data_IF_008715996290
#
_entry.id   IF_008715996290
#
_cell.length_a   1.000
_cell.length_b   1.000
_cell.length_c   1.000
_cell.angle_alpha   90.00
_cell.angle_beta   90.00
_cell.angle_gamma   90.00
#
_symmetry.space_group_name_H-M   'P 1'
#
loop_
_entity.id
_entity.type
_entity.pdbx_description
1 polymer ?
#
# COMPACT_ATOMS: atom_id res chain seq x y z
N UNK A 1 31.36 1.73 -13.48
CA UNK A 1 31.09 0.63 -12.53
C UNK A 1 30.34 1.38 -11.52
N UNK A 2 28.74 1.93 -11.16
CA UNK A 2 28.24 2.65 -10.77
C UNK A 2 27.61 1.75 -9.00
N UNK A 3 28.19 2.86 -7.98
CA UNK A 3 28.19 1.99 -6.74
C UNK A 3 26.67 1.67 -6.35
N UNK A 4 26.22 0.57 -6.60
CA UNK A 4 24.72 0.42 -5.90
C UNK A 4 24.84 1.10 -4.53
N UNK A 5 23.55 1.54 -4.39
CA UNK A 5 23.19 2.63 -2.87
C UNK A 5 23.20 1.37 -1.97
N UNK A 6 24.01 0.71 -1.74
CA UNK A 6 24.09 -0.03 -0.31
C UNK A 6 23.70 0.73 1.29
N UNK A 7 22.63 1.58 0.93
CA UNK A 7 21.69 2.77 1.98
C UNK A 7 21.00 1.66 2.91
N UNK A 8 21.72 1.05 4.18
CA UNK A 8 21.39 0.50 5.20
C UNK A 8 19.57 1.48 5.59
N UNK A 9 18.62 0.80 4.96
CA UNK A 9 17.21 1.31 5.41
C UNK A 9 17.05 1.46 6.58
N UNK A 10 16.49 2.99 7.19
CA UNK A 10 16.97 3.32 8.48
C UNK A 10 15.73 4.46 8.92
N UNK A 11 15.15 3.87 9.90
CA UNK A 11 13.64 4.85 10.22
C UNK A 11 14.52 6.42 10.43
N UNK A 12 15.27 6.53 11.11
CA UNK A 12 15.33 7.88 11.20
C UNK A 12 15.62 9.17 9.87
N UNK A 13 15.97 8.23 8.31
CA UNK A 13 15.73 8.69 7.19
C UNK A 13 14.79 8.76 6.43
N UNK A 14 13.89 7.95 6.64
CA UNK A 14 12.37 7.57 6.48
C UNK A 14 11.69 9.14 5.77
N UNK A 15 11.18 9.01 5.22
CA UNK A 15 10.32 10.21 4.43
C UNK A 15 9.48 9.63 3.41
N UNK A 16 8.26 9.98 3.83
CA UNK A 16 6.85 9.19 3.39
C UNK A 16 7.00 9.60 1.66
N UNK A 17 6.79 8.65 0.73
CA UNK A 17 7.46 8.50 -0.27
C UNK A 17 5.77 9.10 -1.23
N UNK A 18 5.72 10.43 -1.79
CA UNK A 18 4.79 11.14 -2.06
C UNK A 18 5.05 11.75 -3.63
N UNK A 19 6.12 11.36 -4.49
CA UNK A 19 6.17 11.46 -5.39
C UNK A 19 5.28 11.32 -6.86
N UNK A 20 4.82 10.05 -6.91
CA UNK A 20 3.42 9.20 -7.63
C UNK A 20 2.16 9.03 -6.97
N UNK A 21 2.01 10.01 -5.54
CA UNK A 21 0.63 10.84 -5.41
C UNK A 21 0.17 11.70 -5.73
N UNK A 22 -1.02 11.74 -6.52
CA UNK A 22 -1.66 12.94 -7.41
C UNK A 22 -2.01 14.09 -6.31
N UNK A 23 -1.08 15.30 -7.01
CA UNK A 23 -1.55 16.74 -5.57
C UNK A 23 -3.29 16.92 -5.93
N UNK A 24 -3.99 16.61 -6.84
CA UNK A 24 -5.12 17.47 -7.61
C UNK A 24 -6.00 15.78 -7.91
N UNK A 25 -7.45 16.22 -8.02
CA UNK A 25 -8.30 15.23 -8.05
C UNK A 25 -8.74 15.43 -9.92
N UNK A 26 -9.21 14.74 -10.90
CA UNK A 26 -8.95 15.19 -11.99
C UNK A 26 -10.96 15.57 -12.37
N UNK A 27 -11.73 14.77 -11.61
CA UNK A 27 -12.70 14.62 -11.35
C UNK A 27 -12.96 15.31 -9.77
N UNK A 28 -13.35 16.35 -9.23
CA UNK A 28 -13.85 17.48 -8.78
C UNK A 28 -14.83 16.62 -7.39
N UNK A 29 -16.04 15.82 -8.23
CA UNK A 29 -16.92 15.30 -7.87
C UNK A 29 -16.81 14.01 -7.02
N UNK A 30 -15.69 13.48 -7.59
CA UNK A 30 -15.00 11.81 -6.67
C UNK A 30 -14.63 12.31 -5.67
N UNK A 31 -14.21 11.05 -4.88
CA UNK A 31 -13.74 10.47 -3.88
C UNK A 31 -12.05 10.38 -4.12
N UNK A 32 -11.06 10.72 -3.53
CA UNK A 32 -9.80 10.17 -3.38
C UNK A 32 -9.66 9.08 -3.53
N UNK A 33 -8.76 8.11 -3.94
CA UNK A 33 -8.83 6.52 -3.84
C UNK A 33 -7.22 6.47 -3.66
N UNK A 34 -6.67 6.01 -2.42
CA UNK A 34 -5.16 5.21 -2.66
C UNK A 34 -5.11 3.72 -2.12
N UNK A 35 -4.84 3.14 -3.19
CA UNK A 35 -4.58 1.49 -3.04
C UNK A 35 -3.29 0.98 -2.38
N UNK A 36 -3.09 0.04 -1.26
CA UNK A 36 -2.20 -0.29 -0.12
C UNK A 36 -2.17 -1.91 -0.50
N UNK A 37 -1.10 -2.15 -1.36
CA UNK A 37 -1.13 -3.70 -1.07
C UNK A 37 0.25 -4.04 0.04
N UNK A 38 -0.12 -4.76 0.99
CA UNK A 38 0.50 -5.12 1.99
C UNK A 38 0.74 -6.22 1.50
N UNK A 39 2.26 -6.91 1.91
CA UNK A 39 2.74 -8.11 1.21
C UNK A 39 4.26 -8.56 1.45
N UNK A 40 4.63 -10.16 1.04
CA UNK A 40 6.14 -10.53 1.34
C UNK A 40 6.66 -10.14 0.09
N UNK A 41 6.13 -10.53 -1.51
CA UNK A 41 6.99 -9.54 -2.22
C UNK A 41 8.53 -10.27 -2.14
N UNK A 42 8.33 -11.88 -2.37
CA UNK A 42 9.33 -12.61 -1.83
C UNK A 42 9.58 -13.44 -3.21
N UNK A 43 9.94 -13.33 -4.33
CA UNK A 43 9.59 -12.20 -5.05
C UNK A 43 8.79 -10.98 -5.64
N UNK A 44 8.50 -9.82 -5.80
CA UNK A 44 7.53 -9.13 -6.63
C UNK A 44 7.31 -9.43 -8.26
N UNK A 45 5.68 -10.02 -8.28
CA UNK A 45 5.77 -10.36 -9.78
C UNK A 45 4.56 -9.58 -10.86
N UNK A 46 4.12 -9.87 -11.92
CA UNK A 46 3.84 -9.45 -12.66
C UNK A 46 2.32 -9.65 -12.21
N UNK A 47 1.86 -10.16 -11.47
CA UNK A 47 0.62 -10.55 -10.94
C UNK A 47 0.04 -9.54 -9.84
N UNK A 48 1.37 -9.38 -9.31
CA UNK A 48 1.27 -8.51 -8.19
C UNK A 48 0.49 -7.08 -8.71
N UNK A 49 1.69 -6.45 -10.00
CA UNK A 49 1.43 -5.15 -10.93
C UNK A 49 -0.39 -5.24 -11.04
N UNK A 50 -0.55 -6.16 -12.08
CA UNK A 50 -1.64 -6.67 -12.71
C UNK A 50 -2.86 -6.42 -11.36
N UNK A 51 -2.53 -7.19 -10.32
CA UNK A 51 -3.91 -6.44 -9.19
C UNK A 51 -4.36 -5.16 -8.94
N UNK A 52 -2.78 -4.32 -9.02
CA UNK A 52 -3.20 -2.81 -8.81
C UNK A 52 -3.76 -1.96 -10.03
N UNK A 53 -3.65 -2.55 -11.71
CA UNK A 53 -4.42 -2.29 -12.62
C UNK A 53 -5.70 -2.41 -12.83
N UNK A 54 -6.03 -3.88 -12.39
CA UNK A 54 -7.70 -4.55 -12.44
C UNK A 54 -8.28 -3.38 -11.14
N UNK A 55 -7.69 -3.26 -10.17
CA UNK A 55 -8.35 -2.53 -9.14
C UNK A 55 -8.50 -0.83 -9.87
N UNK A 56 -7.73 -0.50 -10.07
CA UNK A 56 -7.97 0.98 -10.95
C UNK A 56 -8.85 0.72 -11.54
N UNK A 57 -8.69 0.08 -12.89
CA UNK A 57 -10.19 0.13 -13.86
C UNK A 57 -11.28 -0.14 -12.80
N UNK A 58 -11.62 -1.34 -12.18
CA UNK A 58 -12.91 -1.33 -11.34
C UNK A 58 -13.27 0.07 -10.90
N UNK A 59 -12.21 0.75 -9.69
CA UNK A 59 -12.93 2.08 -9.17
C UNK A 59 -12.94 3.13 -10.15
N UNK A 60 -12.31 3.04 -11.38
CA UNK A 60 -12.64 3.87 -12.25
C UNK A 60 -14.19 3.85 -13.08
N UNK A 61 -14.57 2.70 -13.56
CA UNK A 61 -15.69 2.13 -13.96
C UNK A 61 -16.52 1.80 -13.51
N UNK A 62 -16.76 1.46 -11.87
CA UNK A 62 -17.89 0.69 -11.23
C UNK A 62 -18.24 1.38 -9.74
N UNK A 63 -17.29 2.95 -9.72
CA UNK A 63 -17.60 3.19 -8.42
C UNK A 63 -17.44 4.93 -8.68
N UNK A 64 -17.31 5.34 -7.41
CA UNK A 64 -17.40 7.18 -7.48
C UNK A 64 -16.02 7.20 -7.15
N UNK A 65 -15.11 6.55 -6.94
CA UNK A 65 -13.14 6.72 -6.97
C UNK A 65 -12.35 7.07 -7.67
N UNK A 66 -11.69 8.42 -7.44
CA UNK A 66 -10.75 8.17 -8.32
C UNK A 66 -9.35 7.77 -7.90
N UNK A 67 -8.62 6.82 -8.55
CA UNK A 67 -7.32 6.47 -7.84
C UNK A 67 -6.31 7.66 -8.09
N UNK A 68 -5.94 7.75 -6.72
CA UNK A 68 -4.75 9.43 -6.62
C UNK A 68 -3.34 8.47 -7.00
N UNK A 69 -3.15 7.30 -6.32
CA UNK A 69 -1.91 6.51 -6.07
C UNK A 69 -2.52 5.64 -5.89
N UNK A 70 -0.98 4.81 -5.70
CA UNK A 70 -0.66 3.32 -4.96
C UNK A 70 0.22 2.78 -4.20
N UNK A 71 0.39 2.29 -3.60
CA UNK A 71 1.51 1.75 -2.71
C UNK A 71 2.17 0.54 -2.43
N UNK A 72 3.01 -0.01 -2.43
CA UNK A 72 3.55 -1.39 -2.43
C UNK A 72 4.15 -1.73 -0.59
N UNK A 73 3.52 -2.01 0.21
CA UNK A 73 4.06 -2.19 1.92
C UNK A 73 4.63 -3.66 1.59
N UNK A 74 5.83 -3.87 1.87
CA UNK A 74 6.49 -4.95 2.00
C UNK A 74 6.61 -5.28 3.74
N UNK A 75 6.37 -6.24 3.82
CA UNK A 75 6.60 -6.93 5.20
C UNK A 75 7.75 -6.90 5.49
N UNK A 76 7.68 -6.51 7.60
CA UNK A 76 9.71 -6.85 7.96
C UNK A 76 10.06 -8.08 8.50
N UNK A 77 11.09 -8.03 8.28
CA UNK A 77 11.82 -9.60 8.51
C UNK A 77 11.25 -10.02 10.23
N UNK A 78 10.52 -9.75 10.62
CA UNK A 78 10.51 -9.94 12.11
C UNK A 78 9.08 -10.45 11.46
N UNK A 79 8.66 -10.55 10.30
CA UNK A 79 7.11 -11.86 9.72
C UNK A 79 7.93 -13.14 10.06
N UNK A 80 8.71 -13.31 9.92
CA UNK A 80 9.58 -15.07 10.10
C UNK A 80 9.08 -15.90 9.08
N UNK A 81 8.18 -15.70 8.23
CA UNK A 81 7.99 -16.28 7.04
C UNK A 81 8.91 -17.71 6.60
N UNK A 82 9.22 -18.88 6.67
CA UNK A 82 9.95 -19.37 6.10
C UNK A 82 10.52 -19.24 4.44
N UNK A 83 11.66 -19.16 4.25
CA UNK A 83 11.88 -18.98 3.28
C UNK A 83 12.09 -17.26 2.75
N UNK A 84 11.58 -16.07 3.54
CA UNK A 84 11.78 -14.80 3.68
C UNK A 84 12.83 -14.21 2.88
N UNK A 85 12.97 -13.41 2.05
CA UNK A 85 14.28 -12.76 2.04
C UNK A 85 14.86 -11.70 2.40
N UNK A 86 15.68 -10.98 2.44
CA UNK A 86 15.34 -9.60 3.46
C UNK A 86 14.67 -8.71 3.21
N UNK A 87 14.27 -7.45 4.04
CA UNK A 87 13.94 -6.63 3.40
C UNK A 87 14.02 -6.08 2.36
N UNK A 88 15.25 -5.58 2.44
CA UNK A 88 15.97 -4.73 1.99
C UNK A 88 16.19 -5.20 0.36
N UNK A 89 16.26 -6.41 -0.07
CA UNK A 89 16.44 -6.90 -1.55
C UNK A 89 14.92 -6.86 -2.01
N UNK A 90 13.94 -7.13 -0.91
CA UNK A 90 12.16 -7.32 -2.11
C UNK A 90 12.18 -5.67 -2.12
N UNK A 91 12.14 -4.99 -1.23
CA UNK A 91 11.89 -3.30 -1.44
C UNK A 91 12.71 -2.92 -2.78
N UNK A 92 14.01 -3.07 -2.99
CA UNK A 92 14.49 -2.75 -3.90
C UNK A 92 14.24 -3.61 -5.20
N UNK A 93 13.64 -5.16 -5.09
CA UNK A 93 12.72 -5.56 -6.17
C UNK A 93 11.66 -4.92 -6.84
N UNK A 94 10.96 -4.50 -5.23
CA UNK A 94 9.69 -4.17 -5.63
C UNK A 94 10.01 -2.30 -6.56
N UNK A 95 11.18 -1.51 -5.97
CA UNK A 95 11.38 -0.33 -6.33
C UNK A 95 11.15 -0.30 -8.04
N UNK A 96 12.21 -1.68 -8.35
CA UNK A 96 12.81 -1.36 -9.84
C UNK A 96 11.42 -2.18 -10.42
N UNK A 97 10.55 -3.34 -9.90
CA UNK A 97 9.35 -4.07 -10.34
C UNK A 97 8.56 -2.33 -10.99
N UNK A 98 8.59 -1.47 -9.99
CA UNK A 98 7.45 0.14 -10.29
C UNK A 98 8.24 1.06 -11.09
N UNK A 99 9.17 0.95 -11.59
CA UNK A 99 10.18 2.05 -11.85
C UNK A 99 10.10 3.04 -12.76
N UNK A 100 8.81 2.30 -14.09
CA UNK A 100 8.10 2.68 -14.75
C UNK A 100 6.69 2.91 -14.73
N UNK A 101 6.08 2.80 -13.09
CA UNK A 101 4.76 3.53 -12.81
C UNK A 101 4.80 4.33 -13.23
N UNK A 102 3.80 5.38 -13.36
CA UNK A 102 3.79 6.74 -12.81
C UNK A 102 2.81 7.16 -11.32
N UNK A 103 1.99 6.15 -11.08
CA UNK A 103 1.21 6.22 -10.00
C UNK A 103 1.79 4.88 -8.87
N UNK A 104 1.91 4.04 -8.75
CA UNK A 104 2.66 3.00 -7.76
C UNK A 104 4.17 3.36 -7.15
N UNK A 105 3.85 3.98 -6.02
CA UNK A 105 5.17 3.71 -5.20
C UNK A 105 5.47 2.49 -4.02
N UNK A 106 6.58 2.28 -3.83
CA UNK A 106 6.96 1.61 -2.73
C UNK A 106 6.89 2.54 -0.87
N UNK A 107 6.72 1.77 -0.30
CA UNK A 107 6.65 2.45 1.05
C UNK A 107 7.53 1.37 1.71
N UNK A 108 8.60 2.04 2.26
CA UNK A 108 9.80 0.62 3.11
C UNK A 108 8.61 1.25 4.41
N UNK A 109 8.41 2.14 4.91
CA UNK A 109 7.97 2.46 6.68
C UNK A 109 7.80 0.64 7.67
N UNK A 110 7.02 -0.02 6.92
CA UNK A 110 6.69 -1.20 7.35
C UNK A 110 8.21 -2.35 7.76
N UNK A 111 8.76 -2.26 6.98
CA UNK A 111 10.01 -3.26 6.80
C UNK A 111 10.85 -2.52 7.67
N UNK A 112 11.05 -1.12 7.69
CA UNK A 112 12.14 -0.60 9.15
C UNK A 112 11.73 -0.58 10.07
N UNK A 113 10.59 -1.54 10.86
CA UNK A 113 10.13 -1.86 11.88
C UNK A 113 10.80 -2.90 12.43
N UNK A 114 11.97 -3.27 13.47
CA UNK A 114 12.46 -4.39 14.76
C UNK A 114 11.05 -5.30 14.51
N UNK A 115 9.82 -4.72 14.73
CA UNK A 115 8.97 -6.18 15.41
C UNK A 115 7.97 -6.06 14.00
N UNK A 116 7.15 -7.09 14.58
CA UNK A 116 5.84 -7.55 13.36
C UNK A 116 5.10 -6.48 13.86
N UNK A 117 4.17 -5.90 12.27
CA UNK A 117 3.15 -4.88 12.11
C UNK A 117 1.85 -5.89 11.90
N UNK A 118 1.04 -5.20 12.54
CA UNK A 118 -0.24 -6.04 11.63
C UNK A 118 -0.91 -4.85 10.64
N UNK A 119 -0.94 -5.16 9.43
CA UNK A 119 -2.07 -4.80 8.38
C UNK A 119 -2.74 -3.35 8.97
N UNK A 120 -3.63 -3.36 9.79
CA UNK A 120 -4.63 -2.54 10.55
C UNK A 120 -3.54 -1.34 10.94
N UNK A 121 -2.26 -0.97 11.85
CA UNK A 121 -1.12 -0.46 11.58
C UNK A 121 -0.44 0.08 10.57
N UNK A 122 -0.64 -0.81 9.64
CA UNK A 122 0.02 0.17 8.37
C UNK A 122 -0.68 0.98 7.65
N UNK A 123 -1.83 0.66 7.72
CA UNK A 123 -3.07 1.37 6.81
C UNK A 123 -3.25 2.81 7.69
N UNK A 124 -3.21 2.50 9.56
CA UNK A 124 -3.62 3.91 9.91
C UNK A 124 -2.29 4.83 9.78
N UNK A 125 -0.65 4.30 9.40
CA UNK A 125 0.58 4.88 8.51
C UNK A 125 0.24 5.84 7.22
N UNK A 126 -0.73 5.43 6.39
CA UNK A 126 -0.93 5.73 5.16
C UNK A 126 -2.22 6.69 5.27
N UNK A 127 -3.15 6.28 6.38
CA UNK A 127 -3.92 7.78 6.83
C UNK A 127 -3.36 8.69 7.28
N UNK A 128 -2.42 8.46 8.61
CA UNK A 128 -2.52 9.32 8.85
C UNK A 128 -1.21 10.55 7.97
N UNK A 129 -0.47 9.82 6.99
CA UNK A 129 1.04 10.74 6.37
C UNK A 129 0.02 11.23 5.13
N UNK A 130 -1.24 10.97 4.38
CA UNK A 130 -1.78 11.41 3.66
C UNK A 130 -2.78 12.51 3.81
N UNK A 131 -3.62 12.05 4.72
CA UNK A 131 -4.68 12.73 5.05
C UNK A 131 -4.38 13.78 6.34
N UNK A 132 -3.59 13.61 6.84
CA UNK A 132 -2.66 14.19 8.46
C UNK A 132 -1.68 15.18 7.78
N UNK A 133 -0.59 14.63 7.57
CA UNK A 133 0.61 15.22 7.24
C UNK A 133 0.96 15.70 6.06
N UNK A 134 0.33 15.07 5.18
CA UNK A 134 0.36 15.92 3.78
C UNK A 134 -1.17 16.52 3.69
N UNK A 135 -1.99 16.45 3.96
CA UNK A 135 -3.74 16.90 4.46
C UNK A 135 -4.33 16.94 3.11
N UNK A 136 -5.43 16.94 3.30
CA UNK A 136 -6.73 16.60 2.47
C UNK A 136 -6.66 17.33 1.09
N UNK A 137 -6.97 16.61 -0.33
CA UNK A 137 -7.46 17.12 -1.23
C UNK A 137 -8.26 17.93 -1.58
N UNK A 138 -7.89 19.76 -1.89
CA UNK A 138 -8.17 20.85 -2.22
C UNK A 138 -9.28 20.60 -3.48
N UNK A 139 -10.72 20.37 -3.24
CA UNK A 139 -11.68 20.64 -4.80
C UNK A 139 -12.06 21.61 -4.26
N UNK A 140 -12.85 22.26 -5.61
CA UNK A 140 -13.87 23.62 -5.74
C UNK A 140 -15.17 23.13 -4.56
N UNK A 141 -15.26 21.99 -3.90
CA UNK A 141 -16.47 22.01 -3.53
C UNK A 141 -15.67 21.48 -1.94
N UNK A 142 -14.86 22.12 -1.55
CA UNK A 142 -14.02 22.01 -0.10
C UNK A 142 -12.78 20.62 0.27
N UNK A 143 -12.13 20.55 0.95
CA UNK A 143 -11.36 19.56 1.07
C UNK A 143 -11.88 17.65 0.92
N UNK A 144 -11.31 16.93 0.39
CA UNK A 144 -11.74 15.56 0.45
C UNK A 144 -10.25 14.89 1.32
N UNK A 145 -11.00 14.02 1.89
CA UNK A 145 -9.39 13.42 2.30
C UNK A 145 -9.50 11.79 1.42
N UNK A 146 -8.37 11.30 0.97
CA UNK A 146 -8.41 10.56 0.11
C UNK A 146 -9.07 9.25 0.96
N UNK A 147 -9.85 7.88 0.60
CA UNK A 147 -10.02 7.17 0.66
C UNK A 147 -8.41 5.84 1.43
N UNK A 148 -8.24 5.21 2.33
CA UNK A 148 -7.57 4.40 2.03
C UNK A 148 -8.35 2.87 1.68
N UNK A 149 -7.41 2.12 0.80
CA UNK A 149 -8.18 0.68 0.71
C UNK A 149 -7.37 -0.41 0.76
N UNK A 150 -7.03 -1.48 1.42
CA UNK A 150 -6.43 -2.23 1.02
C UNK A 150 -6.41 -3.39 -0.15
N UNK A 151 -5.64 -3.07 -0.98
CA UNK A 151 -5.86 -3.93 -2.20
C UNK A 151 -5.21 -5.38 -2.06
N UNK A 152 -5.64 -6.87 -2.08
CA UNK A 152 -5.18 -7.75 -2.00
C UNK A 152 -5.47 -9.04 -2.94
N UNK A 153 -5.08 -10.30 -2.92
CA UNK A 153 -5.22 -11.10 -3.80
C UNK A 153 -6.56 -11.93 -3.04
N UNK A 154 -7.66 -13.14 -3.36
CA UNK A 154 -8.30 -13.82 -2.94
C UNK A 154 -7.55 -14.18 -1.53
N UNK A 155 -6.28 -15.04 -2.07
CA UNK A 155 -5.68 -15.97 -1.14
C UNK A 155 -5.47 -15.22 0.21
N UNK A 156 -5.31 -13.86 0.70
CA UNK A 156 -4.92 -13.64 1.76
C UNK A 156 -6.35 -12.81 2.35
N UNK A 157 -7.38 -13.35 1.96
CA UNK A 157 -9.45 -13.02 2.37
C UNK A 157 -8.88 -14.43 3.33
N UNK A 158 -8.72 -15.70 2.29
CA UNK A 158 -8.79 -16.93 2.74
C UNK A 158 -8.00 -17.10 4.29
N UNK A 159 -6.55 -15.94 4.60
CA UNK A 159 -5.50 -16.75 5.30
C UNK A 159 -6.53 -15.43 6.44
N UNK A 160 -7.30 -14.63 6.04
CA UNK A 160 -8.12 -13.81 7.44
C UNK A 160 -9.07 -14.67 8.42
N UNK A 161 -9.44 -15.59 7.21
CA UNK A 161 -10.41 -16.64 7.92
C UNK A 161 -10.32 -18.13 8.82
N UNK A 162 -8.20 -18.29 8.34
CA UNK A 162 -7.80 -18.93 9.57
C UNK A 162 -7.45 -18.52 10.92
N UNK A 163 -8.06 -19.46 11.56
CA UNK A 163 -7.72 -19.10 13.30
C UNK A 163 -6.26 -18.87 14.01
N UNK A 164 -5.77 -17.98 14.24
CA UNK A 164 -5.22 -17.12 14.69
C UNK A 164 -4.21 -16.37 14.10
N UNK A 165 -4.49 -16.57 12.56
CA UNK A 165 -3.51 -15.82 11.86
C UNK A 165 -3.90 -14.05 12.11
N UNK A 166 -5.14 -13.97 12.30
CA UNK A 166 -5.25 -12.41 12.52
C UNK A 166 -6.64 -12.26 13.73
N UNK A 167 -6.18 -11.11 13.90
CA UNK A 167 -6.85 -10.78 15.17
C UNK A 167 -8.32 -10.66 14.96
N UNK A 168 -9.54 -10.68 15.20
CA UNK A 168 -10.71 -10.73 14.48
C UNK A 168 -11.40 -9.22 14.74
N UNK A 169 -10.72 -8.58 15.95
CA UNK A 169 -10.79 -6.94 15.92
C UNK A 169 -9.91 -6.38 14.70
N UNK A 170 -9.10 -6.85 14.56
CA UNK A 170 -8.43 -5.89 13.37
C UNK A 170 -9.27 -5.94 11.67
N UNK A 171 -9.69 -7.10 11.92
CA UNK A 171 -10.43 -7.53 10.43
C UNK A 171 -11.99 -6.77 10.36
N UNK A 172 -12.34 -6.58 11.93
CA UNK A 172 -13.56 -5.84 11.70
C UNK A 172 -12.97 -4.13 11.50
N UNK A 173 -11.82 -4.17 11.99
CA UNK A 173 -11.16 -2.64 11.97
C UNK A 173 -11.00 -2.23 10.89
N UNK A 174 -10.29 -2.98 9.72
CA UNK A 174 -9.35 -3.01 8.25
C UNK A 174 -10.81 -2.49 7.22
N UNK A 175 -12.11 -3.35 7.76
CA UNK A 175 -13.38 -3.36 6.70
C UNK A 175 -13.79 -2.48 7.11
N UNK A 176 -14.04 -1.98 8.70
CA UNK A 176 -15.05 -0.84 9.03
C UNK A 176 -14.51 0.47 8.24
N UNK A 177 -13.19 0.85 8.98
CA UNK A 177 -12.52 2.24 8.25
C UNK A 177 -12.06 2.27 7.19
N UNK A 178 -11.33 1.32 6.36
CA UNK A 178 -10.43 1.43 5.38
C UNK A 178 -11.40 0.86 3.99
N UNK A 179 -11.93 -0.58 4.00
CA UNK A 179 -12.21 -1.04 2.96
C UNK A 179 -11.41 -2.06 2.58
N UNK A 180 -11.71 -3.11 1.39
CA UNK A 180 -10.70 -3.43 0.40
C UNK A 180 -11.19 -3.97 -0.55
N UNK A 181 -10.30 -4.13 -1.98
CA UNK A 181 -10.52 -4.25 -3.20
C UNK A 181 -9.30 -6.00 -3.08
N UNK A 182 -10.38 -7.02 -3.83
CA UNK A 182 -9.87 -8.37 -3.95
C UNK A 182 -9.90 -8.83 -5.14
N UNK A 183 -9.10 -9.10 -5.68
CA UNK A 183 -8.69 -9.12 -6.99
C UNK A 183 -8.58 -10.97 -6.81
N UNK A 184 -9.58 -11.82 -7.40
CA UNK A 184 -9.37 -13.22 -7.69
C UNK A 184 -8.85 -13.13 -9.13
N UNK A 185 -7.73 -14.22 -9.01
CA UNK A 185 -6.85 -14.53 -10.88
C UNK A 185 -7.19 -15.86 -10.70
#
# INVERSE_FOLDING_TARGET
>A
MSDAPTGTLNMNEYTFPTERLQSQLRDPSRTPLVLVACGSFSPITFLHLRMFEMAADYARFNTNFEVVGAYISAVGDAYKKSGLVKAEHRINMCSLAVEQSSWISVDPWEALHEDYLETAKVLDHFEHEINTTRGPFNTPQGPKKAKIALLAGADLIQTMSAPGVWAPKDIDYILSNFGAFIIEN
#
